data_IF_720266068469
#
_entry.id   IF_720266068469
#
_cell.length_a   1.000
_cell.length_b   1.000
_cell.length_c   1.000
_cell.angle_alpha   90.00
_cell.angle_beta   90.00
_cell.angle_gamma   90.00
#
_symmetry.space_group_name_H-M   'P 1'
#
loop_
_entity.id
_entity.type
_entity.pdbx_description
1 polymer ?
#
# COMPACT_ATOMS: atom_id res chain seq x y z
N UNK A 1 3.17 6.55 10.18
CA UNK A 1 3.72 5.35 10.37
C UNK A 1 5.43 5.62 9.87
N UNK A 2 6.04 5.70 8.54
CA UNK A 2 7.04 5.90 7.99
C UNK A 2 7.97 6.68 9.30
N UNK A 3 7.63 8.40 9.88
CA UNK A 3 8.44 9.01 11.35
C UNK A 3 8.98 8.32 12.36
N UNK A 4 8.05 6.88 12.66
CA UNK A 4 8.18 5.95 13.73
C UNK A 4 8.98 4.80 13.06
N UNK A 5 9.22 4.60 12.32
CA UNK A 5 9.94 3.19 11.68
C UNK A 5 10.70 3.67 9.93
N UNK A 6 11.44 4.60 10.47
CA UNK A 6 12.40 4.87 9.44
C UNK A 6 12.93 3.95 8.15
N UNK A 7 13.35 2.88 8.51
CA UNK A 7 13.81 1.70 7.89
C UNK A 7 12.66 0.61 7.14
N UNK A 8 11.46 1.25 7.18
CA UNK A 8 10.38 0.12 7.20
C UNK A 8 9.90 0.33 5.78
N UNK A 9 9.61 -0.22 4.70
CA UNK A 9 9.13 -0.20 3.74
C UNK A 9 7.98 -0.69 3.20
N UNK A 10 6.83 -0.15 2.61
CA UNK A 10 5.89 -0.75 1.90
C UNK A 10 5.67 -1.86 0.93
N UNK A 11 5.30 -3.13 0.71
CA UNK A 11 5.18 -4.18 0.09
C UNK A 11 4.18 -4.55 -0.20
N UNK A 12 3.68 -4.43 -1.62
CA UNK A 12 2.68 -4.90 -2.15
C UNK A 12 2.20 -6.42 -1.81
N UNK A 13 1.21 -7.07 -1.56
CA UNK A 13 0.67 -8.34 -1.58
C UNK A 13 -0.46 -8.68 -2.18
N UNK A 14 -0.15 -9.92 -2.83
CA UNK A 14 -1.04 -9.90 -3.90
C UNK A 14 -1.55 -9.68 -4.74
N UNK A 15 -2.59 -9.77 -5.43
CA UNK A 15 -3.05 -8.85 -7.09
C UNK A 15 -3.89 -7.32 -5.89
N UNK A 16 -3.29 -6.69 -7.09
CA UNK A 16 -4.67 -5.59 -7.16
C UNK A 16 -6.49 -6.09 -7.99
N UNK A 17 -7.17 -5.41 -7.19
CA UNK A 17 -8.22 -5.73 -7.61
C UNK A 17 -8.69 -4.21 -7.68
N UNK A 18 -8.87 -4.23 -9.08
CA UNK A 18 -9.87 -2.76 -9.54
C UNK A 18 -11.15 -2.79 -10.29
N UNK A 19 -12.32 -2.29 -9.62
CA UNK A 19 -13.38 -2.21 -10.67
C UNK A 19 -13.91 -1.12 -9.63
N UNK A 20 -14.46 0.36 -11.25
CA UNK A 20 -14.89 0.86 -11.22
C UNK A 20 -13.64 1.96 -11.28
N UNK A 21 -14.21 2.81 -9.98
CA UNK A 21 -12.80 3.64 -9.41
C UNK A 21 -12.55 3.16 -7.90
N UNK A 22 -13.03 1.83 -7.94
CA UNK A 22 -12.40 1.61 -6.36
C UNK A 22 -11.12 0.64 -6.58
N UNK A 23 -10.02 0.53 -5.82
CA UNK A 23 -8.82 -0.22 -6.10
C UNK A 23 -8.72 -0.56 -4.36
N UNK A 24 -8.83 -1.83 -4.23
CA UNK A 24 -8.41 -2.93 -3.22
C UNK A 24 -6.95 -3.40 -3.42
N UNK A 25 -6.71 -3.32 -2.42
CA UNK A 25 -4.69 -3.71 -2.35
C UNK A 25 -4.53 -3.89 -0.86
N UNK A 26 -3.85 -5.37 -0.43
CA UNK A 26 -3.32 -5.81 0.41
C UNK A 26 -1.45 -5.54 0.56
N UNK A 27 -1.11 -4.90 1.50
CA UNK A 27 0.53 -4.55 1.99
C UNK A 27 0.75 -5.13 3.13
N UNK A 28 2.10 -5.32 2.93
CA UNK A 28 3.16 -5.95 4.25
C UNK A 28 4.32 -4.63 4.58
N UNK A 29 4.58 -4.29 5.56
CA UNK A 29 5.09 -3.37 6.16
C UNK A 29 6.48 -3.44 7.10
N UNK A 30 7.64 -3.62 6.44
CA UNK A 30 8.45 -4.46 7.34
C UNK A 30 10.18 -3.70 6.76
N UNK A 31 11.25 -3.97 7.40
CA UNK A 31 12.70 -3.43 6.94
C UNK A 31 13.00 -4.39 5.63
N UNK A 32 13.76 -3.91 4.86
CA UNK A 32 14.50 -4.31 3.36
C UNK A 32 15.01 -5.59 4.08
N UNK A 33 14.89 -6.88 2.84
CA UNK A 33 15.86 -7.98 3.20
C UNK A 33 14.86 -8.82 4.11
N UNK A 34 13.32 -8.62 5.14
CA UNK A 34 12.79 -9.28 5.95
C UNK A 34 12.05 -10.56 4.96
N UNK A 35 12.46 -11.59 5.56
CA UNK A 35 11.37 -12.68 5.11
C UNK A 35 9.96 -12.76 5.10
N UNK A 36 9.70 -12.11 7.01
CA UNK A 36 8.34 -12.51 7.06
C UNK A 36 8.13 -11.06 7.77
N UNK A 37 6.81 -10.20 7.41
CA UNK A 37 6.67 -9.10 7.58
C UNK A 37 6.01 -9.08 9.09
N UNK A 38 6.64 -8.54 10.07
CA UNK A 38 5.55 -8.21 11.26
C UNK A 38 4.16 -7.68 11.24
N UNK A 39 3.98 -6.34 10.29
CA UNK A 39 2.89 -5.94 9.78
C UNK A 39 2.29 -5.87 8.56
N UNK A 40 1.32 -6.81 8.60
CA UNK A 40 0.12 -6.92 7.04
C UNK A 40 -0.98 -5.95 7.11
N UNK A 41 -1.85 -5.49 7.02
CA UNK A 41 -3.17 -4.63 6.13
C UNK A 41 -3.56 -4.66 4.75
N UNK A 42 -4.78 -3.75 4.28
CA UNK A 42 -5.04 -3.87 3.26
C UNK A 42 -5.84 -2.57 3.50
N UNK A 43 -6.32 -2.08 2.05
CA UNK A 43 -6.86 -0.55 2.29
C UNK A 43 -7.62 -0.93 0.63
N UNK A 44 -8.28 0.13 1.04
CA UNK A 44 -9.32 0.28 -0.60
C UNK A 44 -9.37 1.85 -0.65
N UNK A 45 -9.20 2.33 -1.98
CA UNK A 45 -9.14 3.52 -2.36
C UNK A 45 -10.21 4.00 -3.38
N UNK A 46 -10.63 5.04 -3.19
CA UNK A 46 -11.13 5.70 -4.61
C UNK A 46 -10.43 6.45 -5.68
N UNK A 47 -10.21 6.08 -6.82
CA UNK A 47 -9.92 6.93 -8.04
C UNK A 47 -10.40 8.25 -8.10
N UNK A 48 -10.02 9.18 -7.63
CA UNK A 48 -10.92 10.97 -7.63
C UNK A 48 -10.13 11.15 -9.76
N UNK A 49 -11.09 11.52 -10.29
CA UNK A 49 -10.82 12.23 -11.64
C UNK A 49 -9.45 13.02 -11.60
N UNK A 50 -8.55 13.03 -13.07
CA UNK A 50 -7.96 13.45 -13.18
C UNK A 50 -7.35 15.31 -12.26
N UNK A 51 -6.74 15.59 -11.29
CA UNK A 51 -6.87 17.11 -10.81
C UNK A 51 -5.52 17.30 -11.81
N UNK A 52 -5.97 18.25 -12.65
CA UNK A 52 -5.06 18.89 -12.96
C UNK A 52 -3.92 20.04 -12.22
N UNK A 53 -2.79 19.53 -12.11
CA UNK A 53 -1.70 19.49 -11.44
C UNK A 53 -1.03 21.24 -12.01
N UNK A 54 -2.15 22.09 -11.56
CA UNK A 54 -1.77 23.58 -12.02
C UNK A 54 -0.54 23.70 -11.20
#
# INVERSE_FOLDING_TARGET
MQRRFPEFSFRLTGAVEAHHLLVRFSWELAPEGTTEAPIAGSDVAVLAAERDAA
#
